data_IF_766145223669
#
_entry.id   IF_766145223669
#
_cell.length_a   1.000
_cell.length_b   1.000
_cell.length_c   1.000
_cell.angle_alpha   90.00
_cell.angle_beta   90.00
_cell.angle_gamma   90.00
#
_symmetry.space_group_name_H-M   'P 1'
#
loop_
_entity.id
_entity.type
_entity.pdbx_description
1 polymer ?
#
# COMPACT_ATOMS: atom_id res chain seq x y z
N UNK A 1 19.08 6.10 -46.77
CA UNK A 1 18.65 5.83 -45.32
C UNK A 1 19.78 6.69 -44.27
N UNK A 2 20.99 6.35 -44.51
CA UNK A 2 22.35 6.97 -43.09
C UNK A 2 21.83 8.32 -43.49
N UNK A 3 21.85 9.39 -44.58
CA UNK A 3 21.71 10.49 -44.58
C UNK A 3 20.38 10.96 -43.96
N UNK A 4 19.92 10.51 -43.74
CA UNK A 4 17.65 10.77 -43.24
C UNK A 4 18.16 10.08 -41.81
N UNK A 5 18.81 9.49 -41.27
CA UNK A 5 18.77 8.53 -39.87
C UNK A 5 20.14 9.14 -39.43
N UNK A 6 21.56 9.91 -39.26
CA UNK A 6 21.98 9.45 -39.16
C UNK A 6 22.45 9.61 -37.00
N UNK A 7 21.47 9.81 -36.84
CA UNK A 7 21.48 9.89 -35.56
C UNK A 7 21.16 8.15 -34.78
N UNK A 8 21.01 7.36 -35.51
CA UNK A 8 20.67 5.83 -35.52
C UNK A 8 21.30 5.01 -35.28
N UNK A 9 22.41 3.92 -34.86
CA UNK A 9 23.18 2.98 -35.19
C UNK A 9 22.28 2.58 -36.47
N UNK A 10 23.77 1.74 -37.48
CA UNK A 10 23.09 1.44 -38.26
C UNK A 10 22.55 -0.21 -38.37
N UNK A 11 23.07 -1.10 -36.95
CA UNK A 11 22.74 -1.92 -36.64
C UNK A 11 20.75 -2.16 -36.73
N UNK A 12 20.59 -1.34 -35.35
CA UNK A 12 19.22 -1.48 -35.41
C UNK A 12 18.19 -0.65 -36.99
N UNK A 13 18.73 -0.05 -37.03
CA UNK A 13 18.02 1.41 -38.73
C UNK A 13 18.19 -0.27 -39.79
N UNK A 14 19.07 -1.32 -39.68
CA UNK A 14 18.42 -2.34 -41.12
C UNK A 14 17.86 -3.51 -40.23
N UNK A 15 17.38 -3.37 -38.60
CA UNK A 15 16.72 -4.40 -38.32
C UNK A 15 15.09 -3.91 -38.37
N UNK A 16 14.74 -2.55 -37.78
CA UNK A 16 13.24 -2.06 -37.97
C UNK A 16 12.10 -2.49 -39.18
N UNK A 17 12.74 -2.56 -40.55
CA UNK A 17 11.35 -3.18 -41.34
C UNK A 17 11.03 -5.13 -40.25
N UNK A 18 12.41 -5.34 -39.91
CA UNK A 18 12.01 -7.23 -39.58
C UNK A 18 11.13 -7.45 -38.52
N UNK A 19 11.92 -6.04 -37.39
CA UNK A 19 11.58 -5.84 -36.01
C UNK A 19 9.55 -5.55 -35.93
N UNK A 20 9.15 -4.19 -36.69
CA UNK A 20 8.29 -3.72 -37.36
C UNK A 20 7.33 -4.63 -37.70
N UNK A 21 8.01 -5.08 -38.84
CA UNK A 21 6.34 -6.60 -39.67
C UNK A 21 5.99 -7.75 -38.50
N UNK A 22 7.74 -7.88 -37.89
CA UNK A 22 7.39 -8.97 -36.02
C UNK A 22 6.42 -8.67 -35.28
N UNK A 23 6.46 -7.18 -34.88
CA UNK A 23 5.90 -6.61 -33.84
C UNK A 23 4.31 -6.71 -34.41
N UNK A 24 4.07 -6.60 -35.78
CA UNK A 24 2.46 -5.82 -36.04
C UNK A 24 1.87 -7.52 -36.14
N UNK A 25 2.77 -8.57 -36.77
CA UNK A 25 2.05 -9.63 -37.36
C UNK A 25 2.10 -10.44 -35.33
N UNK A 26 2.57 -10.11 -34.90
CA UNK A 26 2.45 -10.86 -32.82
C UNK A 26 1.29 -10.24 -32.71
N UNK A 27 1.13 -8.98 -32.45
CA UNK A 27 0.00 -8.23 -31.92
C UNK A 27 -1.43 -8.46 -32.83
N UNK A 28 -1.21 -8.22 -34.15
CA UNK A 28 -2.15 -8.65 -34.87
C UNK A 28 -2.88 -10.21 -34.68
N UNK A 29 -1.65 -11.06 -35.60
CA UNK A 29 -2.06 -12.49 -35.54
C UNK A 29 -1.99 -13.40 -34.46
N UNK A 30 -0.81 -13.21 -33.56
CA UNK A 30 -0.35 -14.22 -31.96
C UNK A 30 -1.46 -13.48 -31.05
N UNK A 31 -1.62 -11.70 -30.87
CA UNK A 31 -2.53 -11.89 -29.36
C UNK A 31 -4.20 -11.58 -30.19
N UNK A 32 -4.12 -11.35 -31.34
CA UNK A 32 -5.53 -11.53 -32.06
C UNK A 32 -6.02 -10.33 -31.24
N UNK A 33 -5.40 -8.70 -31.65
CA UNK A 33 -5.71 -7.70 -31.28
C UNK A 33 -6.74 -7.04 -32.72
N UNK A 34 -7.76 -6.61 -32.65
CA UNK A 34 -8.53 -5.88 -33.79
C UNK A 34 -8.42 -4.73 -34.18
N UNK A 35 -9.00 -4.34 -34.94
CA UNK A 35 -8.94 -2.74 -35.50
C UNK A 35 -9.87 -1.58 -34.53
N UNK A 36 -10.76 -2.93 -33.79
CA UNK A 36 -11.49 -2.11 -32.60
C UNK A 36 -10.84 -2.20 -31.13
N UNK A 37 -10.07 -3.24 -30.97
CA UNK A 37 -8.85 -3.07 -29.32
C UNK A 37 -7.55 -2.62 -30.14
N UNK A 38 -7.00 -2.42 -31.25
CA UNK A 38 -5.50 -1.73 -31.56
C UNK A 38 -5.58 -0.49 -30.63
N UNK A 39 -7.20 0.37 -30.58
CA UNK A 39 -6.67 1.69 -29.95
C UNK A 39 -6.33 1.41 -28.38
N UNK A 40 -6.24 0.59 -27.96
CA UNK A 40 -6.66 0.48 -26.67
C UNK A 40 -5.20 0.34 -26.28
N UNK A 41 -3.89 0.05 -27.46
CA UNK A 41 -2.54 -0.47 -27.26
C UNK A 41 -1.59 0.66 -26.62
N UNK A 42 -1.36 0.89 -25.89
CA UNK A 42 -0.48 2.04 -25.28
C UNK A 42 1.17 1.89 -25.32
N UNK A 43 1.82 2.17 -26.20
CA UNK A 43 3.26 1.69 -26.53
C UNK A 43 4.03 2.96 -25.14
N UNK A 44 4.63 2.79 -24.57
CA UNK A 44 5.38 3.27 -23.25
C UNK A 44 6.66 2.71 -22.79
N UNK A 45 7.65 3.16 -22.61
CA UNK A 45 8.72 3.10 -22.26
C UNK A 45 9.08 3.82 -20.52
N UNK A 46 8.05 5.09 -20.34
CA UNK A 46 8.11 5.10 -18.91
C UNK A 46 6.73 5.59 -18.22
N UNK A 47 6.50 5.49 -16.81
CA UNK A 47 5.25 6.27 -16.29
C UNK A 47 5.91 7.29 -15.54
N UNK A 48 5.40 8.14 -14.87
CA UNK A 48 5.72 9.04 -14.08
C UNK A 48 7.26 8.76 -13.74
N UNK A 49 7.79 9.15 -14.90
CA UNK A 49 9.38 8.98 -14.54
C UNK A 49 10.56 8.16 -14.68
N UNK A 50 9.47 6.52 -13.99
CA UNK A 50 9.96 5.60 -14.05
C UNK A 50 9.77 5.00 -15.01
N UNK A 51 11.23 3.89 -15.28
CA UNK A 51 10.73 3.22 -16.90
C UNK A 51 9.85 1.89 -16.38
N UNK A 52 9.11 1.57 -17.45
CA UNK A 52 8.08 0.51 -17.30
C UNK A 52 9.04 -0.84 -17.61
N UNK A 53 8.58 -2.08 -16.51
CA UNK A 53 9.50 -3.34 -16.56
C UNK A 53 9.10 -3.97 -15.14
N UNK A 54 9.25 -5.37 -15.23
CA UNK A 54 9.11 -6.19 -14.31
C UNK A 54 10.18 -5.84 -12.94
N UNK A 55 10.79 -5.72 -13.08
CA UNK A 55 12.36 -5.02 -12.07
C UNK A 55 10.85 -4.46 -10.62
N UNK A 56 10.48 -3.29 -10.70
CA UNK A 56 9.88 -2.42 -10.10
C UNK A 56 9.11 -3.56 -9.22
N UNK A 57 7.86 -3.87 -9.68
CA UNK A 57 7.09 -5.09 -9.37
C UNK A 57 7.71 -6.16 -8.77
N UNK A 58 8.84 -6.77 -9.32
CA UNK A 58 9.56 -7.84 -8.38
C UNK A 58 10.11 -7.02 -7.26
N UNK A 59 10.93 -5.72 -6.96
CA UNK A 59 11.49 -5.09 -6.08
C UNK A 59 10.28 -4.79 -4.88
N UNK A 60 8.68 -4.65 -5.23
CA UNK A 60 7.64 -4.73 -4.51
C UNK A 60 7.43 -5.81 -3.86
N UNK A 61 7.23 -6.77 -4.35
CA UNK A 61 6.81 -8.26 -4.31
C UNK A 61 8.16 -8.77 -2.60
N UNK A 62 9.22 -8.27 -3.25
CA UNK A 62 10.52 -9.06 -2.02
C UNK A 62 10.39 -8.01 -0.74
N UNK A 63 9.78 -7.10 -0.82
CA UNK A 63 10.03 -5.63 0.29
C UNK A 63 8.55 -5.94 0.84
N UNK A 64 7.17 -6.93 0.46
CA UNK A 64 6.28 -6.66 0.72
C UNK A 64 5.49 -5.69 0.61
N UNK A 65 5.30 -4.55 0.06
CA UNK A 65 4.80 -3.61 -0.04
C UNK A 65 3.69 -3.61 -0.67
N UNK A 66 3.27 -4.58 -1.09
CA UNK A 66 2.24 -4.38 -1.75
C UNK A 66 0.83 -5.66 -0.75
N UNK A 67 0.49 -4.47 -0.26
CA UNK A 67 -0.60 -5.25 0.68
C UNK A 67 -1.60 -5.98 0.46
N UNK A 68 -1.97 -7.45 1.00
CA UNK A 68 -2.74 -8.25 0.10
C UNK A 68 -4.23 -7.71 0.80
N UNK A 69 -4.13 -6.77 1.47
CA UNK A 69 -5.66 -6.85 2.53
C UNK A 69 -5.29 -5.27 2.99
N UNK A 70 -6.54 -4.90 2.97
CA UNK A 70 -6.31 -3.86 3.66
C UNK A 70 -5.59 -3.50 4.73
N UNK A 71 -5.07 -2.52 5.10
CA UNK A 71 -4.22 -2.35 6.62
C UNK A 71 -5.47 -2.12 7.48
N UNK A 72 -5.48 -2.86 8.76
CA UNK A 72 -5.83 -3.07 9.40
C UNK A 72 -7.10 -2.20 10.10
N UNK A 73 -8.19 -1.97 10.19
CA UNK A 73 -9.05 -0.90 10.93
C UNK A 73 -8.25 -0.55 12.45
N UNK A 74 -8.20 0.14 12.82
CA UNK A 74 -7.76 0.44 14.30
C UNK A 74 -8.97 -0.01 14.86
N UNK A 75 -9.11 -1.30 15.65
CA UNK A 75 -10.11 -1.47 16.32
C UNK A 75 -11.45 -1.12 17.38
N UNK A 76 -10.65 0.36 17.16
CA UNK A 76 -11.20 1.29 18.03
C UNK A 76 -11.20 2.40 17.68
N UNK A 77 -12.79 3.71 17.75
CA UNK A 77 -12.32 4.35 17.13
C UNK A 77 -11.61 5.25 18.37
N UNK A 78 -10.55 6.72 17.99
CA UNK A 78 -9.96 7.28 18.76
C UNK A 78 -10.78 7.90 19.73
N UNK A 79 -12.24 8.28 19.81
CA UNK A 79 -12.65 8.69 21.26
C UNK A 79 -13.43 7.91 21.71
N UNK A 80 -13.19 6.54 21.11
CA UNK A 80 -13.82 5.12 22.46
C UNK A 80 -12.44 4.73 23.23
N UNK A 81 -11.31 4.55 22.54
CA UNK A 81 -9.77 5.04 23.15
C UNK A 81 -9.84 5.75 24.48
N UNK A 82 -9.68 6.94 23.86
CA UNK A 82 -9.56 8.25 25.18
C UNK A 82 -10.51 7.64 25.99
N UNK A 83 -11.64 7.56 25.57
CA UNK A 83 -13.04 7.27 26.73
C UNK A 83 -12.69 6.61 27.97
N UNK A 84 -12.19 5.34 27.27
CA UNK A 84 -12.06 4.02 28.09
C UNK A 84 -11.07 4.52 29.24
N UNK A 85 -9.52 4.94 28.61
CA UNK A 85 -8.44 5.41 29.36
C UNK A 85 -8.90 5.94 30.28
N UNK A 86 -9.91 7.22 30.32
CA UNK A 86 -10.08 7.81 30.96
C UNK A 86 -10.51 7.38 32.14
N UNK A 87 -11.95 6.70 31.77
CA UNK A 87 -12.67 5.83 32.76
C UNK A 87 -12.05 4.76 33.94
N UNK A 88 -11.37 4.40 33.27
CA UNK A 88 -10.35 2.96 34.38
C UNK A 88 -9.48 3.78 34.72
N UNK A 89 -8.69 5.49 34.31
CA UNK A 89 -7.65 5.92 35.02
C UNK A 89 -8.74 6.49 36.40
N UNK A 90 -9.95 6.90 36.43
CA UNK A 90 -10.98 7.79 37.36
C UNK A 90 -11.19 6.36 38.25
N UNK A 91 -11.73 5.11 37.92
CA UNK A 91 -11.57 4.13 38.93
C UNK A 91 -10.32 3.66 39.60
N UNK A 92 -9.58 3.77 39.13
CA UNK A 92 -8.44 3.46 39.67
C UNK A 92 -7.83 4.16 40.87
N UNK A 93 -8.11 5.52 40.71
CA UNK A 93 -7.88 6.74 41.75
C UNK A 93 -8.63 6.67 42.74
N UNK A 94 -10.60 6.49 42.04
CA UNK A 94 -11.21 6.15 43.18
C UNK A 94 -11.27 4.62 43.91
N UNK A 95 -10.41 3.92 43.90
CA UNK A 95 -9.97 2.21 44.48
C UNK A 95 -8.55 2.89 45.34
N UNK A 96 -7.88 3.50 44.96
CA UNK A 96 -6.69 3.90 45.65
C UNK A 96 -7.18 5.23 46.73
N UNK A 97 -7.94 5.89 46.63
CA UNK A 97 -8.34 6.79 47.69
C UNK A 97 -9.20 6.15 48.65
N UNK A 98 -10.28 5.26 48.33
CA UNK A 98 -11.45 4.81 49.34
C UNK A 98 -10.23 3.39 50.27
N UNK A 99 -9.08 2.56 49.25
CA UNK A 99 -7.95 2.19 50.27
C UNK A 99 -7.51 3.01 50.83
N UNK A 100 -6.96 4.16 50.71
CA UNK A 100 -6.10 5.08 51.87
C UNK A 100 -6.95 5.64 52.58
N UNK A 101 -8.07 5.60 52.57
CA UNK A 101 -9.37 6.26 53.55
C UNK A 101 -9.87 4.96 54.57
N UNK A 102 -10.12 3.55 54.19
CA UNK A 102 -10.29 2.38 54.91
C UNK A 102 -9.09 1.97 55.61
N UNK A 103 -7.71 2.12 55.34
CA UNK A 103 -6.11 2.37 56.03
C UNK A 103 -5.88 3.36 56.91
N UNK A 104 -6.56 4.50 56.73
CA UNK A 104 -6.57 5.78 57.59
C UNK A 104 -7.00 5.80 58.76
N UNK A 105 -8.48 4.72 58.56
CA UNK A 105 -9.59 4.86 59.50
C UNK A 105 -10.47 3.75 59.79
N UNK A 106 -9.57 2.99 60.78
CA UNK A 106 -10.32 1.56 61.02
C UNK A 106 -11.08 2.05 62.26
N UNK A 107 -11.27 2.61 62.56
CA UNK A 107 -12.42 3.10 63.64
C UNK A 107 -13.68 3.64 63.40
N UNK A 108 -13.77 3.87 62.00
CA UNK A 108 -15.22 3.78 61.80
C UNK A 108 -16.04 2.50 61.42
N UNK A 109 -15.84 1.74 60.49
CA UNK A 109 -16.15 0.36 60.36
C UNK A 109 -16.52 -0.32 60.84
N UNK A 110 -15.65 -0.42 62.19
CA UNK A 110 -16.10 -1.21 63.74
C UNK A 110 -17.48 -0.91 64.79
N UNK A 111 -17.92 0.80 64.44
CA UNK A 111 -18.87 1.43 65.40
C UNK A 111 -20.04 1.37 64.56
N UNK A 112 -20.21 0.38 63.24
CA UNK A 112 -21.25 0.16 63.01
C UNK A 112 -21.54 -1.64 63.22
N UNK A 113 -20.53 -2.32 63.24
CA UNK A 113 -20.37 -3.68 63.53
C UNK A 113 -21.00 -3.85 64.86
N UNK A 114 -21.16 -3.71 65.35
CA UNK A 114 -21.26 -3.50 67.20
C UNK A 114 -22.86 -3.47 67.33
#
# INVERSE_FOLDING_TARGET
LQVYFSDVNENYLSEYCFSGTYILTLLLNGYHFTAETWKNIHFMGKVRSTSVGWTLGYMLNLTNMIPAEEPPSAPLSHSTYVFLMVFFSLILVIVVLVGIFAFHKPSFFWKDVV
#
